data_IF_661094482378
#
_entry.id   IF_661094482378
#
_cell.length_a   1.000
_cell.length_b   1.000
_cell.length_c   1.000
_cell.angle_alpha   90.00
_cell.angle_beta   90.00
_cell.angle_gamma   90.00
#
_symmetry.space_group_name_H-M   'P 1'
#
loop_
_entity.id
_entity.type
_entity.pdbx_description
1 polymer ?
#
# COMPACT_ATOMS: atom_id res chain seq x y z
N UNK A 1 23.93 6.79 3.26
CA UNK A 1 22.68 5.76 2.78
C UNK A 1 22.53 4.81 2.64
N UNK A 2 22.12 3.30 2.71
CA UNK A 2 21.74 2.43 3.00
C UNK A 2 21.48 1.41 1.63
N UNK A 3 21.64 1.10 0.83
CA UNK A 3 20.96 -0.42 0.15
C UNK A 3 19.64 -0.35 0.11
N UNK A 4 19.52 -0.44 1.44
CA UNK A 4 17.59 -0.79 1.46
C UNK A 4 16.79 0.38 1.39
N UNK A 5 17.12 1.68 1.31
CA UNK A 5 16.80 2.71 1.74
C UNK A 5 16.43 3.05 -0.11
N UNK A 6 17.53 2.31 -0.98
CA UNK A 6 17.44 2.71 -2.33
C UNK A 6 16.04 1.26 -3.10
N UNK A 7 16.01 0.25 -2.12
CA UNK A 7 14.82 -0.40 -2.45
C UNK A 7 13.62 0.14 -1.88
N UNK A 8 13.73 0.91 -0.72
CA UNK A 8 12.73 1.41 -0.41
C UNK A 8 11.85 1.99 -1.08
N UNK A 9 12.81 2.82 -1.39
CA UNK A 9 12.56 3.95 -2.68
C UNK A 9 12.16 3.72 -3.69
N UNK A 10 12.54 2.72 -4.73
CA UNK A 10 12.48 1.87 -5.50
C UNK A 10 11.15 1.01 -5.58
N UNK A 11 10.52 0.86 -4.41
CA UNK A 11 9.00 0.07 -4.64
C UNK A 11 8.36 1.35 -3.81
N UNK A 12 8.38 2.67 -4.02
CA UNK A 12 7.02 3.46 -4.07
C UNK A 12 6.72 3.96 -2.19
N UNK A 13 7.20 3.30 -1.59
CA UNK A 13 6.93 3.09 -0.37
C UNK A 13 7.63 3.92 0.73
N UNK A 14 8.54 4.80 0.65
CA UNK A 14 8.77 6.00 1.52
C UNK A 14 8.11 6.94 1.82
N UNK A 15 7.95 7.87 2.55
CA UNK A 15 7.18 8.77 3.55
C UNK A 15 7.57 9.99 2.45
N UNK A 16 8.64 10.28 1.61
CA UNK A 16 8.64 11.34 1.40
C UNK A 16 7.69 10.98 -0.45
N UNK A 17 7.67 9.24 -0.87
CA UNK A 17 7.19 9.15 -2.02
C UNK A 17 5.66 9.46 -1.80
N UNK A 18 4.86 8.88 -0.43
CA UNK A 18 3.53 9.17 -0.80
C UNK A 18 3.34 10.64 -0.69
N UNK A 19 4.24 11.69 0.26
CA UNK A 19 3.63 12.97 0.17
C UNK A 19 3.88 13.53 -1.44
N UNK A 20 4.89 13.25 -2.08
CA UNK A 20 5.34 13.95 -3.71
C UNK A 20 3.89 13.39 -4.57
N UNK A 21 3.67 12.29 -4.33
CA UNK A 21 2.28 11.28 -4.74
C UNK A 21 0.98 12.01 -4.05
N UNK A 22 1.41 11.75 -3.50
CA UNK A 22 -0.31 12.95 -2.75
C UNK A 22 -0.53 14.57 -3.25
N UNK A 23 1.16 15.27 -3.39
CA UNK A 23 0.98 16.60 -4.13
C UNK A 23 0.81 16.87 -5.56
N UNK A 24 1.32 15.27 -6.19
CA UNK A 24 0.74 15.66 -7.67
C UNK A 24 -0.59 15.16 -8.21
N UNK A 25 -1.36 14.44 -7.30
CA UNK A 25 -2.96 14.11 -6.78
C UNK A 25 -3.42 15.73 -6.59
N UNK A 26 -2.73 16.43 -5.99
CA UNK A 26 -3.47 17.26 -5.42
C UNK A 26 -4.46 17.09 -4.16
N UNK A 27 -4.03 15.76 -3.54
CA UNK A 27 -4.66 15.53 -1.99
C UNK A 27 -4.19 15.58 -0.71
N UNK A 28 -3.91 15.68 0.03
CA UNK A 28 -3.94 15.18 1.39
C UNK A 28 -2.35 14.17 1.35
N UNK A 29 -1.37 14.25 2.36
CA UNK A 29 -0.40 13.23 2.79
C UNK A 29 -1.98 11.66 3.02
N UNK A 30 -2.11 12.20 4.16
CA UNK A 30 -2.98 11.25 5.10
C UNK A 30 -3.90 10.28 4.12
N UNK A 31 -4.46 11.21 3.16
CA UNK A 31 -5.60 11.07 1.84
C UNK A 31 -4.88 9.61 0.88
N UNK A 32 -3.95 10.31 0.71
CA UNK A 32 -2.47 9.32 -0.21
C UNK A 32 -2.61 7.97 0.80
N UNK A 33 -1.65 8.21 1.74
CA UNK A 33 -1.60 6.95 2.82
C UNK A 33 -3.10 5.66 2.76
N UNK A 34 -3.91 6.50 3.47
CA UNK A 34 -5.38 5.32 3.26
C UNK A 34 -5.89 5.16 1.79
N UNK A 35 -5.33 5.75 0.84
CA UNK A 35 -5.81 5.00 -0.37
C UNK A 35 -4.99 4.17 -0.90
N UNK A 36 -3.62 4.60 -0.67
CA UNK A 36 -2.46 3.24 -0.87
C UNK A 36 -3.09 1.86 0.01
N UNK A 37 -3.00 2.24 1.18
CA UNK A 37 -3.41 1.16 2.35
C UNK A 37 -5.19 0.59 1.89
N UNK A 38 -5.95 1.21 1.49
CA UNK A 38 -7.00 0.10 0.71
C UNK A 38 -6.96 -0.94 -0.41
N UNK A 39 -6.07 0.02 -1.49
CA UNK A 39 -5.83 -0.13 -2.49
C UNK A 39 -4.89 -1.87 -2.54
N UNK A 40 -3.92 -1.69 -1.23
CA UNK A 40 -3.08 -2.83 -0.58
C UNK A 40 -3.96 -3.74 -0.02
N UNK A 41 -5.37 -3.90 0.36
CA UNK A 41 -6.27 -4.40 1.37
C UNK A 41 -7.17 -5.08 -0.31
N UNK A 42 -7.61 -4.57 -0.67
CA UNK A 42 -9.01 -4.55 -1.82
C UNK A 42 -8.40 -5.62 -3.03
N UNK A 43 -7.17 -5.24 -3.33
CA UNK A 43 -6.44 -6.05 -4.68
C UNK A 43 -6.49 -7.74 -4.36
N UNK A 44 -6.35 -8.27 -2.68
CA UNK A 44 -6.98 -9.73 -2.97
C UNK A 44 -8.13 -10.25 -2.60
N UNK A 45 -8.88 -8.96 -2.86
CA UNK A 45 -10.09 -9.55 -2.49
C UNK A 45 -10.82 -9.99 -3.43
N UNK A 46 -11.67 -10.92 -3.76
CA UNK A 46 -12.41 -11.00 -5.41
C UNK A 46 -13.72 -9.45 -5.84
N UNK A 47 -13.03 -9.16 -6.93
CA UNK A 47 -14.07 -7.73 -6.83
C UNK A 47 -12.64 -6.79 -7.88
N UNK A 48 -12.83 -5.84 -8.59
CA UNK A 48 -12.71 -5.07 -9.06
C UNK A 48 -11.85 -4.28 -7.92
N UNK A 49 -10.26 -4.48 -7.71
CA UNK A 49 -9.71 -3.24 -6.57
C UNK A 49 -9.87 -2.28 -6.27
N UNK A 50 -10.09 -1.17 -7.54
CA UNK A 50 -10.04 0.04 -7.36
C UNK A 50 -11.55 0.63 -6.97
N UNK A 51 -12.08 -0.30 -7.36
CA UNK A 51 -14.40 -0.07 -6.99
C UNK A 51 -14.09 -0.25 -5.88
N UNK A 52 -13.42 -1.32 -5.39
CA UNK A 52 -14.00 -1.91 -3.32
C UNK A 52 -12.78 -0.60 -2.85
N UNK A 53 -11.50 -0.01 -3.41
CA UNK A 53 -11.18 1.01 -2.84
C UNK A 53 -11.70 1.95 -2.64
N UNK A 54 -12.86 2.45 -3.29
CA UNK A 54 -13.54 3.54 -3.47
C UNK A 54 -14.15 3.21 -2.55
N UNK A 55 -14.86 1.91 -2.65
CA UNK A 55 -16.00 1.70 -1.64
C UNK A 55 -16.00 2.10 -0.21
N UNK A 56 -14.35 1.93 0.18
CA UNK A 56 -13.58 1.70 1.21
C UNK A 56 -12.99 3.28 2.01
N UNK A 57 -12.90 4.08 1.12
CA UNK A 57 -11.98 5.22 1.48
C UNK A 57 -13.03 6.72 0.79
N UNK A 58 -14.02 6.10 0.28
CA UNK A 58 -15.14 7.32 -0.21
C UNK A 58 -14.51 7.99 -1.53
N UNK A 59 -12.74 7.95 -2.29
CA UNK A 59 -12.19 8.60 -3.01
C UNK A 59 -12.65 8.09 -4.53
N UNK A 60 -12.88 8.91 -5.41
CA UNK A 60 -12.81 8.60 -6.62
C UNK A 60 -11.91 7.36 -7.33
N UNK A 61 -12.94 6.69 -8.09
CA UNK A 61 -12.08 5.28 -8.92
C UNK A 61 -11.24 5.90 -9.45
N UNK A 62 -10.85 7.74 -10.31
CA UNK A 62 -9.85 7.68 -10.83
C UNK A 62 -8.67 8.37 -10.24
N UNK A 63 -8.76 8.96 -8.86
CA UNK A 63 -7.54 9.27 -8.34
C UNK A 63 -7.18 7.88 -7.99
N UNK A 64 -7.82 6.55 -7.52
CA UNK A 64 -7.25 4.95 -7.42
C UNK A 64 -6.56 4.95 -7.94
N UNK A 65 -7.34 4.79 -9.54
CA UNK A 65 -6.64 4.27 -10.42
C UNK A 65 -5.24 5.02 -10.66
N UNK A 66 -5.34 6.36 -10.68
CA UNK A 66 -4.00 7.27 -10.85
C UNK A 66 -3.10 6.38 -9.54
N UNK A 67 -3.34 6.48 -8.37
CA UNK A 67 -2.45 5.93 -7.08
C UNK A 67 -1.66 4.56 -7.81
N UNK A 68 -2.55 3.36 -8.08
CA UNK A 68 -2.01 2.84 -8.97
C UNK A 68 -0.89 2.63 -9.80
N UNK A 69 -1.57 3.03 -10.83
CA UNK A 69 -0.37 3.98 -12.03
C UNK A 69 1.10 3.97 -11.31
N UNK A 70 0.85 4.71 -10.70
CA UNK A 70 2.04 5.83 -9.49
C UNK A 70 2.78 4.22 -9.27
N UNK A 71 2.37 3.77 -8.39
CA UNK A 71 3.53 2.67 -7.53
C UNK A 71 3.81 1.38 -8.56
N UNK A 72 3.10 1.38 -9.85
CA UNK A 72 3.83 0.84 -10.95
C UNK A 72 2.52 -0.47 -11.17
N UNK A 73 1.03 -0.29 -11.01
CA UNK A 73 0.13 -1.34 -11.35
C UNK A 73 -0.03 -2.25 -10.19
N UNK A 74 -1.31 -3.01 -10.21
CA UNK A 74 -1.64 -4.41 -9.72
C UNK A 74 -0.13 -5.36 -9.76
N UNK A 75 0.18 -5.31 -10.54
CA UNK A 75 1.61 -6.42 -10.26
C UNK A 75 2.27 -5.84 -9.28
N UNK A 76 2.62 -4.54 -8.88
CA UNK A 76 3.56 -4.01 -7.93
C UNK A 76 2.64 -4.20 -6.69
N UNK A 77 1.44 -4.17 -6.86
CA UNK A 77 0.84 -4.07 -5.31
C UNK A 77 0.25 -5.89 -4.75
N UNK A 78 0.61 -6.56 -5.82
CA UNK A 78 0.95 -8.17 -5.68
C UNK A 78 1.60 -8.62 -5.61
N UNK A 79 3.20 -7.93 -5.70
CA UNK A 79 4.80 -8.07 -5.21
C UNK A 79 4.95 -7.41 -3.90
N UNK A 80 4.09 -5.93 -3.89
CA UNK A 80 4.24 -5.32 -2.28
C UNK A 80 3.61 -6.57 -0.90
N UNK A 81 2.04 -7.11 -1.70
CA UNK A 81 1.34 -7.76 -0.57
C UNK A 81 2.53 -9.31 -0.29
N UNK A 82 3.33 -9.88 -1.66
CA UNK A 82 3.92 -11.14 -1.36
C UNK A 82 5.26 -10.55 -0.57
N UNK A 83 5.52 -9.81 -0.68
CA UNK A 83 6.97 -9.22 0.65
C UNK A 83 6.17 -8.87 1.86
N UNK A 84 5.13 -8.62 2.27
CA UNK A 84 4.65 -8.60 3.21
C UNK A 84 4.05 -10.09 3.50
N UNK A 85 3.36 -10.69 2.82
CA UNK A 85 2.89 -12.37 3.51
C UNK A 85 4.64 -13.10 3.88
N UNK A 86 5.01 -12.97 4.93
CA UNK A 86 6.31 -13.62 5.45
C UNK A 86 6.04 -15.27 5.05
N UNK A 87 5.00 -15.80 6.03
CA UNK A 87 4.47 -17.19 5.90
C UNK A 87 4.00 -17.93 4.68
N UNK A 88 4.20 -17.35 3.36
CA UNK A 88 3.23 -17.40 2.51
C UNK A 88 1.60 -18.04 2.64
N UNK A 89 0.95 -17.86 3.94
CA UNK A 89 -0.17 -18.25 3.50
C UNK A 89 -1.60 -17.38 2.61
N UNK A 90 -0.87 -16.36 2.19
CA UNK A 90 -1.65 -15.63 1.38
C UNK A 90 -2.59 -14.15 2.02
N UNK A 91 -2.36 -14.32 3.47
CA UNK A 91 -2.72 -13.42 3.78
C UNK A 91 -1.66 -12.21 4.60
N UNK A 92 -1.07 -11.49 4.16
CA UNK A 92 -0.20 -10.48 4.67
C UNK A 92 -0.40 -9.47 5.85
N UNK A 93 -2.02 -9.34 6.03
CA UNK A 93 -2.37 -8.72 7.47
C UNK A 93 -2.25 -9.28 8.87
N UNK A 94 -2.00 -10.58 8.25
CA UNK A 94 -1.70 -11.52 9.79
C UNK A 94 -0.11 -11.08 10.25
N UNK A 95 0.50 -11.08 9.32
CA UNK A 95 1.88 -10.93 9.56
C UNK A 95 2.68 -9.56 9.86
N UNK A 96 1.52 -8.60 9.33
CA UNK A 96 1.96 -7.19 9.62
C UNK A 96 1.63 -7.05 10.94
N UNK A 97 0.20 -7.76 11.72
CA UNK A 97 -0.14 -7.74 13.06
C UNK A 97 0.69 -8.68 13.82
N UNK A 98 1.18 -9.79 13.69
CA UNK A 98 2.25 -10.03 14.09
C UNK A 98 3.62 -9.56 14.34
N UNK A 99 4.47 -8.88 13.36
CA UNK A 99 5.50 -8.33 13.67
C UNK A 99 5.08 -6.91 14.73
N UNK A 100 3.87 -6.24 14.58
CA UNK A 100 3.46 -5.33 15.20
C UNK A 100 3.34 -5.60 16.85
N UNK A 101 2.79 -7.04 16.97
CA UNK A 101 2.41 -7.73 17.94
C UNK A 101 3.85 -8.23 19.11
N UNK A 102 4.67 -8.66 17.54
CA UNK A 102 6.06 -8.89 18.01
C UNK A 102 7.08 -7.69 18.75
N UNK A 103 6.78 -6.28 18.56
CA UNK A 103 7.83 -5.19 19.19
C UNK A 103 6.68 -4.18 20.02
N UNK A 104 5.17 -4.43 20.09
CA UNK A 104 5.03 -4.15 21.14
C UNK A 104 4.32 -5.07 22.52
N UNK A 105 4.26 -6.57 22.31
CA UNK A 105 3.51 -7.26 23.20
C UNK A 105 5.47 -8.09 23.97
N UNK A 106 5.84 -7.38 23.79
CA UNK A 106 7.93 -7.75 24.51
C UNK A 106 7.52 -6.14 25.30
N UNK A 107 7.49 -6.17 26.36
CA UNK A 107 7.88 -5.35 27.85
C UNK A 107 8.19 -6.57 28.62
#
# INVERSE_FOLDING_TARGET
>A
MSIFDSILKSIGGAPDDVANLAAKLGIDPKTAESAIAALGRTHQMPGDTVTLAADHTGLSPAILSQIVAAIGGEGSLTNFASMLDRDGDGNPVDDVVDIAKGLFGKS
#
